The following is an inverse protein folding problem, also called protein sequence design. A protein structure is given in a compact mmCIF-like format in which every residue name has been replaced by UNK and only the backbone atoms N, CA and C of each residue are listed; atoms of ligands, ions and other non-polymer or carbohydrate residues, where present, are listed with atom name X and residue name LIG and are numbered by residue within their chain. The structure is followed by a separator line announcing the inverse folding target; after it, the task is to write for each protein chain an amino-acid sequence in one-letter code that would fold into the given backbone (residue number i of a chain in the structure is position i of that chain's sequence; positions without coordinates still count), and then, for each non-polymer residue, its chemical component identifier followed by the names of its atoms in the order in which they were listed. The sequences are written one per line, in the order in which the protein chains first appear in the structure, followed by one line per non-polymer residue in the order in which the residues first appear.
data_IF_363237827691
#
_entry.id   IF_363237827691
#
_cell.length_a   1.000
_cell.length_b   1.000
_cell.length_c   1.000
_cell.angle_alpha   90.00
_cell.angle_beta   90.00
_cell.angle_gamma   90.00
#
_symmetry.space_group_name_H-M   'P 1'
#
loop_
_entity.id
_entity.type
_entity.pdbx_description
1 polymer ?
#
# COMPACT_ATOMS: atom_id res chain seq x y z
N UNK A 1 -26.31 51.44 -12.84
CA UNK A 1 -25.72 52.09 -11.89
C UNK A 1 -24.98 51.03 -10.89
N UNK A 2 -23.74 50.85 -11.27
CA UNK A 2 -22.86 50.52 -9.84
C UNK A 2 -21.51 51.47 -9.77
N UNK A 3 -21.49 52.69 -9.16
CA UNK A 3 -20.32 53.72 -8.88
C UNK A 3 -20.16 53.14 -7.14
N UNK A 4 -19.34 52.69 -6.58
CA UNK A 4 -17.76 53.32 -6.20
C UNK A 4 -16.78 52.34 -5.59
N UNK A 5 -15.92 52.23 -6.40
CA UNK A 5 -14.68 51.75 -5.06
C UNK A 5 -13.81 53.49 -5.63
N UNK A 6 -13.37 54.08 -3.79
CA UNK A 6 -11.66 54.52 -4.19
C UNK A 6 -11.04 54.00 -2.51
N UNK A 7 -10.01 53.80 -2.40
CA UNK A 7 -8.81 54.50 -1.88
C UNK A 7 -8.83 54.20 -0.30
N UNK A 8 -7.81 53.37 -0.05
CA UNK A 8 -6.56 53.60 0.77
C UNK A 8 -6.27 54.67 2.07
N UNK A 9 -5.51 53.96 2.78
CA UNK A 9 -4.76 54.68 3.81
C UNK A 9 -5.61 54.48 5.21
N UNK A 10 -5.07 53.92 5.98
CA UNK A 10 -4.15 54.50 7.33
C UNK A 10 -4.64 53.90 8.73
N UNK A 11 -3.64 53.53 9.87
CA UNK A 11 -2.49 53.30 10.46
C UNK A 11 -1.98 52.80 11.72
N UNK A 12 -1.19 52.04 11.77
CA UNK A 12 -0.65 51.58 12.75
C UNK A 12 -1.27 50.80 14.05
N UNK A 13 -0.89 49.65 14.00
CA UNK A 13 -0.41 48.81 15.20
C UNK A 13 1.26 48.66 14.96
N UNK A 14 2.75 49.70 15.27
CA UNK A 14 3.68 48.64 15.56
C UNK A 14 4.02 47.67 16.77
N UNK A 15 3.67 46.34 16.12
CA UNK A 15 4.02 45.40 16.80
C UNK A 15 5.39 44.99 16.65
N UNK A 16 6.18 46.06 17.59
CA UNK A 16 7.26 45.93 17.64
C UNK A 16 7.92 44.17 18.30
N UNK A 17 8.26 43.79 17.10
CA UNK A 17 8.93 42.29 17.57
C UNK A 17 10.99 42.63 17.46
N UNK A 18 11.32 42.94 17.79
CA UNK A 18 13.03 43.12 17.67
C UNK A 18 13.32 41.55 17.32
N UNK A 19 13.52 40.95 15.60
CA UNK A 19 14.12 39.84 15.05
C UNK A 19 15.49 39.79 15.90
N UNK A 20 16.01 38.86 16.64
CA UNK A 20 17.03 38.92 17.15
C UNK A 20 18.04 38.13 15.60
N UNK A 21 18.69 38.95 15.25
CA UNK A 21 19.95 38.52 13.88
C UNK A 21 21.01 37.46 14.27
N UNK A 22 21.44 36.77 14.16
CA UNK A 22 22.97 36.84 14.41
C UNK A 22 23.41 37.39 14.11
N UNK A 23 25.28 37.37 14.22
CA UNK A 23 25.98 38.86 14.14
C UNK A 23 26.18 38.68 12.47
N UNK A 24 25.65 38.04 11.76
CA UNK A 24 25.99 37.95 10.03
C UNK A 24 24.46 38.34 9.57
N UNK A 25 23.08 39.14 9.97
CA UNK A 25 22.21 39.61 9.50
C UNK A 25 21.60 38.60 8.87
N UNK A 26 21.12 37.65 9.30
CA UNK A 26 20.29 36.66 9.35
C UNK A 26 19.03 35.83 10.09
N UNK A 27 17.57 36.23 9.10
CA UNK A 27 16.90 35.61 10.09
C UNK A 27 16.73 34.47 10.96
N UNK A 28 16.98 34.16 12.33
CA UNK A 28 16.49 32.51 12.66
C UNK A 28 15.76 32.18 12.13
N UNK A 29 15.67 30.54 11.63
CA UNK A 29 14.09 30.14 10.84
C UNK A 29 14.59 30.53 8.90
N UNK A 30 15.51 31.02 8.55
CA UNK A 30 15.63 30.67 7.10
C UNK A 30 16.18 28.84 6.60
N UNK A 31 15.19 28.55 6.03
CA UNK A 31 15.56 27.66 5.59
C UNK A 31 16.67 27.08 4.55
N UNK A 32 17.88 26.69 4.40
CA UNK A 32 18.76 27.07 4.08
C UNK A 32 18.17 26.36 2.19
N UNK A 33 18.49 27.28 1.11
CA UNK A 33 18.09 27.35 0.02
C UNK A 33 18.29 25.49 -0.76
N UNK A 34 19.70 25.15 0.44
CA UNK A 34 20.29 24.26 -0.45
C UNK A 34 19.37 22.73 -0.03
N UNK A 35 18.45 22.94 0.86
CA UNK A 35 17.44 21.72 1.89
C UNK A 35 16.75 21.26 0.63
N UNK A 36 16.22 22.27 -0.41
CA UNK A 36 15.26 21.75 -1.57
C UNK A 36 16.17 21.04 -2.42
N UNK A 37 17.47 21.07 -2.61
CA UNK A 37 17.79 20.04 -3.37
C UNK A 37 17.55 18.39 -2.71
N UNK A 38 16.74 17.86 -1.49
CA UNK A 38 16.77 16.63 -1.31
C UNK A 38 15.50 16.40 -2.04
N UNK A 39 14.59 16.80 -2.50
CA UNK A 39 13.73 16.46 -3.62
C UNK A 39 13.95 14.71 -4.28
N UNK A 40 14.83 14.22 -2.68
CA UNK A 40 14.24 12.48 -3.57
C UNK A 40 13.32 11.50 -3.53
N UNK A 41 12.68 12.13 -4.62
CA UNK A 41 11.41 11.61 -5.37
C UNK A 41 12.04 10.14 -5.09
N UNK A 42 11.45 9.36 -4.24
CA UNK A 42 11.62 7.97 -3.86
C UNK A 42 10.56 7.36 -5.18
N UNK A 43 10.08 7.95 -6.13
CA UNK A 43 9.30 7.07 -7.26
C UNK A 43 9.84 7.24 -8.48
N UNK A 44 11.42 6.70 -8.19
CA UNK A 44 12.27 5.86 -9.24
C UNK A 44 11.71 4.76 -9.01
N UNK A 45 9.86 3.89 -9.20
CA UNK A 45 9.57 2.70 -9.25
C UNK A 45 10.60 1.53 -9.88
N UNK A 46 11.75 0.43 -9.18
CA UNK A 46 12.40 -0.15 -9.27
C UNK A 46 11.55 -0.65 -10.23
N UNK A 47 11.57 -0.94 -11.67
CA UNK A 47 11.28 -1.81 -12.42
C UNK A 47 11.30 -3.15 -12.11
N UNK A 48 10.36 -4.07 -11.56
CA UNK A 48 10.29 -5.08 -10.96
C UNK A 48 9.54 -5.49 -11.92
N UNK A 49 10.82 -6.63 -12.35
CA UNK A 49 10.31 -7.79 -13.59
C UNK A 49 9.21 -8.40 -13.32
N UNK A 50 8.14 -8.25 -14.15
CA UNK A 50 6.84 -8.73 -14.09
C UNK A 50 6.75 -10.13 -13.08
N UNK A 51 6.87 -9.91 -11.98
CA UNK A 51 7.52 -11.20 -11.43
C UNK A 51 6.08 -12.30 -11.91
N UNK A 52 6.57 -12.96 -12.95
CA UNK A 52 5.00 -13.80 -13.48
C UNK A 52 5.39 -15.19 -12.47
N UNK A 53 5.13 -15.27 -11.19
CA UNK A 53 5.13 -16.12 -10.33
C UNK A 53 4.77 -17.48 -11.45
N UNK A 54 6.04 -18.54 -11.71
CA UNK A 54 5.51 -19.77 -12.85
C UNK A 54 5.22 -20.51 -11.72
N UNK A 55 3.88 -20.64 -11.76
CA UNK A 55 3.17 -21.83 -10.70
C UNK A 55 3.41 -23.03 -11.59
N UNK A 56 4.36 -23.45 -11.30
CA UNK A 56 5.43 -24.90 -11.95
C UNK A 56 4.67 -26.54 -12.17
N UNK A 57 3.51 -25.77 -10.71
CA UNK A 57 2.51 -27.37 -10.67
C UNK A 57 1.06 -26.43 -10.65
N UNK A 58 0.32 -26.46 -12.25
CA UNK A 58 -1.14 -25.68 -11.94
C UNK A 58 -1.61 -27.10 -11.59
N UNK A 59 -3.21 -26.98 -10.43
CA UNK A 59 -3.40 -28.10 -10.25
C UNK A 59 -3.39 -28.77 -8.77
N UNK A 60 -2.20 -28.36 -8.08
CA UNK A 60 -1.99 -29.42 -7.15
C UNK A 60 -3.01 -28.77 -5.85
N UNK A 61 -3.78 -28.02 -5.66
CA UNK A 61 -5.00 -28.20 -4.78
C UNK A 61 -5.96 -28.10 -5.01
N UNK A 62 -6.23 -28.45 -6.68
CA UNK A 62 -7.64 -29.09 -6.79
C UNK A 62 -6.96 -30.58 -6.61
N UNK A 63 -6.03 -31.04 -7.07
CA UNK A 63 -6.00 -32.36 -7.16
C UNK A 63 -6.31 -33.29 -5.48
N UNK A 64 -6.26 -32.14 -4.48
CA UNK A 64 -6.60 -32.63 -3.18
C UNK A 64 -7.86 -31.67 -3.06
N UNK A 65 -8.45 -31.81 -3.82
CA UNK A 65 -10.06 -31.63 -3.50
C UNK A 65 -10.28 -30.20 -3.41
N UNK A 66 -9.47 -28.62 -3.35
CA UNK A 66 -9.73 -27.53 -3.31
C UNK A 66 -10.27 -26.60 -4.23
N UNK A 67 -11.57 -26.19 -4.19
CA UNK A 67 -12.58 -25.83 -4.89
C UNK A 67 -12.82 -24.53 -4.04
N UNK A 68 -12.76 -22.99 -4.80
CA UNK A 68 -13.48 -21.99 -4.46
C UNK A 68 -15.47 -22.08 -3.91
N UNK A 69 -16.07 -22.84 -4.51
CA UNK A 69 -17.15 -22.96 -5.28
C UNK A 69 -17.54 -23.90 -4.15
N UNK A 70 -16.88 -24.97 -3.46
CA UNK A 70 -17.22 -25.53 -2.23
C UNK A 70 -17.79 -24.63 -1.06
N UNK A 71 -17.93 -24.94 0.05
CA UNK A 71 -18.08 -24.69 1.71
C UNK A 71 -17.39 -24.44 2.42
N UNK A 72 -17.07 -23.73 3.04
CA UNK A 72 -15.61 -23.34 4.05
C UNK A 72 -15.09 -24.62 5.00
N UNK A 73 -16.04 -25.21 5.52
CA UNK A 73 -16.00 -26.32 5.79
C UNK A 73 -14.88 -27.73 5.04
N UNK A 74 -15.14 -27.76 3.69
CA UNK A 74 -14.97 -28.65 2.60
C UNK A 74 -13.44 -28.32 2.36
N UNK A 75 -13.53 -26.64 1.84
CA UNK A 75 -12.18 -25.98 1.40
C UNK A 75 -10.89 -25.79 2.75
N UNK A 76 -11.76 -26.20 4.00
CA UNK A 76 -10.54 -26.13 5.07
C UNK A 76 -10.42 -27.47 5.20
N UNK A 77 -10.66 -28.51 5.48
CA UNK A 77 -10.39 -30.00 5.23
C UNK A 77 -9.49 -30.03 4.11
N UNK A 78 -9.79 -29.79 2.58
CA UNK A 78 -8.68 -29.76 1.31
C UNK A 78 -7.30 -29.09 1.71
N UNK A 79 -7.82 -27.89 2.55
CA UNK A 79 -6.66 -27.04 2.67
C UNK A 79 -5.43 -27.78 3.71
N UNK A 80 -5.94 -28.81 4.83
CA UNK A 80 -5.23 -29.46 6.03
C UNK A 80 -4.22 -30.63 5.56
N UNK A 81 -4.95 -31.20 4.23
CA UNK A 81 -4.27 -32.24 3.61
C UNK A 81 -3.39 -31.57 2.45
N UNK A 82 -3.70 -30.49 1.79
CA UNK A 82 -2.47 -29.68 1.22
C UNK A 82 -1.54 -29.00 2.19
N UNK A 83 -1.67 -28.83 3.26
CA UNK A 83 -0.65 -28.30 4.65
C UNK A 83 0.44 -29.68 4.98
N UNK A 84 -0.03 -30.96 5.08
CA UNK A 84 0.69 -32.14 5.07
C UNK A 84 1.69 -32.19 4.22
N UNK A 85 1.15 -32.29 2.49
CA UNK A 85 1.76 -32.08 1.66
C UNK A 85 2.82 -31.56 1.38
N UNK A 86 2.35 -30.38 1.04
CA UNK A 86 3.57 -29.66 0.59
C UNK A 86 4.05 -27.86 1.46
N UNK A 87 3.43 -28.65 2.75
CA UNK A 87 3.82 -27.49 3.75
C UNK A 87 3.32 -26.18 3.99
N UNK A 88 2.92 -25.69 4.96
CA UNK A 88 2.16 -24.63 4.92
C UNK A 88 2.41 -23.30 4.47
N UNK A 89 3.81 -22.88 4.59
CA UNK A 89 4.25 -21.93 3.65
C UNK A 89 3.83 -21.79 1.79
N UNK A 90 4.27 -23.04 1.00
CA UNK A 90 4.04 -23.28 -0.02
C UNK A 90 2.27 -23.17 -0.22
N UNK A 91 1.31 -23.80 0.38
CA UNK A 91 -0.02 -23.57 0.27
C UNK A 91 -0.59 -22.11 0.23
N UNK A 92 0.13 -21.23 1.30
CA UNK A 92 0.19 -19.97 2.07
C UNK A 92 0.34 -19.06 0.29
N UNK A 93 1.60 -19.46 0.22
CA UNK A 93 1.98 -18.74 -1.60
C UNK A 93 0.55 -18.90 -2.59
N UNK A 94 0.60 -20.11 -2.75
CA UNK A 94 -0.73 -20.83 -4.13
C UNK A 94 -1.69 -20.21 -3.83
N UNK A 95 -2.62 -19.66 -2.28
CA UNK A 95 -3.75 -19.10 -2.29
C UNK A 95 -3.32 -17.45 -2.30
N UNK A 96 -2.70 -16.85 -2.03
CA UNK A 96 -2.17 -15.30 -2.22
C UNK A 96 -1.87 -15.54 -3.88
N UNK A 97 -1.37 -16.39 -4.71
CA UNK A 97 -1.12 -16.13 -6.18
C UNK A 97 -2.60 -15.77 -6.28
N UNK A 98 -3.69 -16.70 -5.99
CA UNK A 98 -5.12 -17.03 -6.46
C UNK A 98 -5.73 -15.84 -5.83
N UNK A 99 -5.75 -14.94 -5.19
CA UNK A 99 -5.82 -14.05 -4.97
C UNK A 99 -5.65 -12.61 -5.35
N UNK A 100 -4.26 -12.63 -5.89
CA UNK A 100 -3.90 -11.30 -6.47
C UNK A 100 -4.36 -11.80 -8.05
N UNK A 101 -4.24 -12.96 -8.49
CA UNK A 101 -4.98 -13.01 -9.86
C UNK A 101 -6.15 -12.85 -10.24
N UNK A 102 -7.25 -12.65 -8.94
CA UNK A 102 -8.47 -12.72 -8.76
C UNK A 102 -9.12 -10.90 -8.59
N UNK A 103 -7.92 -10.55 -8.00
CA UNK A 103 -8.21 -9.56 -7.59
C UNK A 103 -8.99 -7.96 -7.75
N UNK A 104 -9.08 -8.44 -9.32
CA UNK A 104 -9.65 -6.99 -10.48
C UNK A 104 -10.61 -7.63 -10.73
N UNK A 105 -10.99 -9.08 -11.32
CA UNK A 105 -12.26 -9.61 -12.13
C UNK A 105 -13.22 -10.59 -11.05
N UNK A 106 -12.74 -10.75 -10.33
CA UNK A 106 -13.32 -12.05 -9.05
C UNK A 106 -13.50 -11.18 -7.72
N UNK A 107 -14.10 -10.60 -7.34
CA UNK A 107 -13.10 -9.66 -5.95
C UNK A 107 -13.85 -10.88 -4.93
N UNK A 108 -15.03 -11.37 -5.10
CA UNK A 108 -15.91 -12.85 -3.85
C UNK A 108 -14.68 -13.51 -4.27
N UNK A 109 -14.29 -14.31 -5.52
CA UNK A 109 -13.07 -15.07 -4.95
C UNK A 109 -12.01 -14.33 -4.62
N UNK A 110 -11.65 -13.54 -4.62
CA UNK A 110 -10.07 -13.03 -3.99
C UNK A 110 -10.47 -13.03 -2.80
N UNK A 111 -11.16 -12.37 -1.62
CA UNK A 111 -11.68 -12.86 -0.40
C UNK A 111 -11.97 -13.56 0.00
N UNK A 112 -11.97 -14.69 -0.52
CA UNK A 112 -12.19 -16.21 0.23
C UNK A 112 -10.99 -16.59 -0.35
N UNK A 113 -9.87 -16.54 -0.95
CA UNK A 113 -8.99 -17.33 -1.29
C UNK A 113 -7.51 -16.51 -0.10
N UNK A 114 -7.77 -14.88 0.24
CA UNK A 114 -7.74 -14.10 1.21
C UNK A 114 -7.63 -14.91 2.82
N UNK A 115 -9.27 -15.56 2.99
CA UNK A 115 -9.59 -15.89 4.35
C UNK A 115 -8.81 -17.67 4.10
N UNK A 116 -8.82 -18.21 3.49
CA UNK A 116 -8.78 -19.34 3.22
C UNK A 116 -6.87 -19.14 3.75
N UNK A 117 -6.22 -18.37 3.28
CA UNK A 117 -5.03 -18.23 3.45
C UNK A 117 -4.44 -17.81 4.91
N UNK A 118 -5.45 -16.75 6.05
CA UNK A 118 -5.59 -16.30 6.88
C UNK A 118 -5.76 -17.72 7.63
N UNK A 119 -6.78 -18.23 7.13
CA UNK A 119 -6.80 -20.10 8.06
C UNK A 119 -5.68 -20.73 8.32
N UNK A 120 -4.79 -21.50 6.93
CA UNK A 120 -3.69 -21.69 6.85
C UNK A 120 -2.67 -21.28 7.38
N UNK A 121 -2.33 -20.12 8.13
CA UNK A 121 -1.46 -19.64 8.51
C UNK A 121 -1.95 -19.57 10.56
N UNK A 122 -3.09 -19.79 10.81
CA UNK A 122 -3.80 -20.22 12.15
C UNK A 122 -3.51 -21.64 12.41
N UNK A 123 -3.17 -22.54 11.30
CA UNK A 123 -3.47 -23.88 11.66
C UNK A 123 -1.45 -24.42 11.53
#
# INVERSE_FOLDING_TARGET
MPSTSPTGKGRRALRGGGGVYTDNGLPFGSANPQELAAGKTLRGGRKTRKVRIPIKRTGDLVNLGYSLSKKARSRHSSLKKAVKKFGRATVSRKLNALAVFNKRRHPVTSRKAKMDRKYVMKV
#
